data_IF_233425026842
#
_entry.id   IF_233425026842
#
_cell.length_a   1.000
_cell.length_b   1.000
_cell.length_c   1.000
_cell.angle_alpha   90.00
_cell.angle_beta   90.00
_cell.angle_gamma   90.00
#
_symmetry.space_group_name_H-M   'P 1'
#
loop_
_entity.id
_entity.type
_entity.pdbx_description
1 polymer ?
#
# COMPACT_ATOMS: atom_id res chain seq x y z
N UNK A 1 -8.81 30.76 1.82
CA UNK A 1 -8.64 29.05 0.98
C UNK A 1 -7.52 28.25 1.52
N UNK A 2 -7.60 27.50 2.60
CA UNK A 2 -6.98 26.33 3.40
C UNK A 2 -6.72 25.82 2.24
N UNK A 3 -5.22 25.52 2.22
CA UNK A 3 -4.66 24.58 1.25
C UNK A 3 -4.84 22.88 1.67
N UNK A 4 -6.02 22.47 1.74
CA UNK A 4 -5.69 21.33 2.34
C UNK A 4 -4.38 20.40 1.94
N UNK A 5 -3.74 19.73 2.20
CA UNK A 5 -2.63 18.68 1.60
C UNK A 5 -3.95 17.25 1.33
N UNK A 6 -3.80 17.08 0.57
CA UNK A 6 -5.53 16.34 0.14
C UNK A 6 -4.87 14.90 0.28
N UNK A 7 -3.67 14.21 -0.17
CA UNK A 7 -3.19 12.77 -0.03
C UNK A 7 -1.76 13.12 0.96
N UNK A 8 -2.11 11.98 1.69
CA UNK A 8 -0.66 11.46 2.40
C UNK A 8 -0.46 10.10 1.99
N UNK A 9 0.65 10.16 1.41
CA UNK A 9 1.55 8.71 0.97
C UNK A 9 2.50 7.98 2.27
N UNK A 10 2.11 7.14 2.66
CA UNK A 10 2.78 5.53 3.43
C UNK A 10 3.88 5.14 2.72
N UNK A 11 5.23 5.45 2.50
CA UNK A 11 5.53 5.17 2.38
C UNK A 11 6.88 3.93 2.60
N UNK A 12 7.26 2.89 2.19
CA UNK A 12 8.26 1.86 2.90
C UNK A 12 9.46 2.20 2.55
N UNK A 13 10.84 2.42 3.58
CA UNK A 13 11.87 2.82 3.30
C UNK A 13 12.82 4.39 2.87
N UNK A 14 13.67 5.00 3.59
CA UNK A 14 14.08 6.28 3.13
C UNK A 14 14.34 6.44 1.64
N UNK A 15 14.73 5.13 0.73
CA UNK A 15 14.99 4.98 -0.47
C UNK A 15 13.56 5.62 -1.39
N UNK A 16 12.92 4.40 -1.51
CA UNK A 16 11.39 5.34 -2.06
C UNK A 16 10.87 6.31 -1.47
N UNK A 17 11.25 6.94 0.06
CA UNK A 17 10.40 7.80 0.59
C UNK A 17 11.49 9.34 0.01
N UNK A 18 12.53 9.18 -0.56
CA UNK A 18 13.00 10.01 -1.24
C UNK A 18 13.06 9.76 -2.54
N UNK A 19 12.66 9.06 -3.40
CA UNK A 19 11.94 9.35 -4.87
C UNK A 19 10.09 9.75 -4.42
N UNK A 20 9.70 9.55 -3.75
CA UNK A 20 8.81 10.26 -3.60
C UNK A 20 8.47 11.56 -3.29
N UNK A 21 9.31 12.05 -2.24
CA UNK A 21 9.48 13.20 -2.19
C UNK A 21 9.80 14.47 -2.85
N UNK A 22 10.60 13.71 -4.15
CA UNK A 22 11.04 14.37 -5.19
C UNK A 22 9.73 14.65 -6.30
N UNK A 23 8.96 13.13 -6.42
CA UNK A 23 8.12 13.23 -7.15
C UNK A 23 6.73 13.62 -7.00
N UNK A 24 6.23 14.34 -5.72
CA UNK A 24 4.95 14.84 -5.27
C UNK A 24 5.05 16.05 -5.27
N UNK A 25 3.70 16.40 -5.89
CA UNK A 25 3.22 18.01 -5.65
C UNK A 25 3.30 18.09 -4.34
N UNK A 26 4.16 19.27 -3.95
CA UNK A 26 4.07 19.66 -2.64
C UNK A 26 2.95 20.22 -2.20
N UNK A 27 1.76 20.81 -2.95
CA UNK A 27 1.18 21.86 -2.67
C UNK A 27 -0.02 20.59 -1.87
N UNK A 28 -0.02 19.80 -2.66
CA UNK A 28 -1.39 18.56 -2.59
C UNK A 28 -1.27 17.44 -1.87
N UNK A 29 0.16 17.14 -2.04
CA UNK A 29 0.48 15.24 -1.17
C UNK A 29 1.92 16.01 0.13
N UNK A 30 1.41 14.65 0.66
CA UNK A 30 2.44 15.05 1.78
C UNK A 30 3.13 12.89 1.85
N UNK A 31 4.39 12.65 2.44
CA UNK A 31 5.20 11.73 2.03
C UNK A 31 5.05 11.47 3.80
N UNK A 32 5.10 10.35 4.43
CA UNK A 32 5.14 9.15 5.49
C UNK A 32 6.08 8.34 5.34
N UNK A 33 7.48 8.57 5.18
CA UNK A 33 8.41 7.15 5.06
C UNK A 33 9.11 6.73 6.33
N UNK A 34 8.14 5.49 6.56
CA UNK A 34 8.32 4.55 7.32
C UNK A 34 10.21 3.82 7.80
N UNK A 35 10.43 3.99 8.49
CA UNK A 35 11.95 3.23 8.75
C UNK A 35 11.76 1.92 9.09
N UNK A 36 10.82 1.23 8.35
CA UNK A 36 10.46 -0.47 7.90
C UNK A 36 9.47 -0.86 8.73
N UNK A 37 9.25 -1.98 9.24
CA UNK A 37 8.32 -2.66 9.39
C UNK A 37 7.58 -2.09 10.27
N UNK A 38 6.37 -1.95 11.03
CA UNK A 38 5.60 -1.18 12.09
C UNK A 38 5.24 -2.40 13.31
N UNK A 39 4.84 -2.18 14.20
CA UNK A 39 4.54 -2.80 15.16
C UNK A 39 3.28 -3.86 14.76
N UNK A 40 3.10 -4.83 15.00
CA UNK A 40 2.18 -5.75 14.92
C UNK A 40 0.98 -5.17 16.14
N UNK A 41 -0.06 -4.73 15.63
CA UNK A 41 -0.50 -4.00 16.80
C UNK A 41 -1.73 -5.27 17.81
N UNK A 42 -1.94 -6.27 16.76
CA UNK A 42 -2.73 -7.59 16.99
C UNK A 42 -2.27 -8.35 18.43
N UNK A 43 -0.63 -8.21 18.28
CA UNK A 43 -0.32 -8.67 19.49
C UNK A 43 0.43 -7.77 20.53
N UNK A 44 0.70 -6.77 19.97
CA UNK A 44 1.47 -6.11 21.03
C UNK A 44 0.23 -5.43 21.86
N UNK A 45 1.08 -5.19 23.21
CA UNK A 45 0.86 -4.40 24.71
C UNK A 45 0.73 -2.85 24.04
N UNK A 46 -0.31 -2.12 24.77
CA UNK A 46 -0.92 -0.54 24.43
C UNK A 46 0.18 0.23 24.14
N UNK A 47 0.65 -0.02 25.67
CA UNK A 47 2.12 0.54 26.44
C UNK A 47 3.39 0.86 24.96
N UNK A 48 3.06 -0.53 24.36
CA UNK A 48 4.26 -0.70 23.42
C UNK A 48 4.07 -0.05 22.05
N UNK A 49 2.90 0.15 21.82
CA UNK A 49 2.24 0.39 20.63
C UNK A 49 2.08 1.99 20.85
N UNK A 50 1.77 2.57 22.10
CA UNK A 50 1.84 3.85 21.62
C UNK A 50 3.00 4.39 22.03
N UNK A 51 4.23 3.64 22.52
CA UNK A 51 5.36 4.38 22.57
C UNK A 51 6.30 3.56 21.12
N UNK A 52 5.44 3.30 20.06
CA UNK A 52 6.23 2.96 18.87
C UNK A 52 6.27 4.53 18.00
N UNK A 53 7.65 4.82 17.69
CA UNK A 53 7.28 5.43 16.82
C UNK A 53 7.41 6.25 15.31
N UNK A 54 6.85 5.02 14.86
CA UNK A 54 6.03 5.14 13.55
C UNK A 54 4.66 5.14 13.91
N UNK A 55 4.09 4.69 14.67
CA UNK A 55 2.58 4.76 14.89
C UNK A 55 2.32 6.11 15.49
N UNK A 56 3.40 6.51 16.31
CA UNK A 56 3.14 8.07 16.93
C UNK A 56 3.22 8.88 15.84
N UNK A 57 3.90 8.85 15.00
CA UNK A 57 4.12 9.82 13.27
C UNK A 57 2.71 9.73 12.87
N UNK A 58 2.22 8.53 12.54
CA UNK A 58 0.93 8.45 11.98
C UNK A 58 -0.15 8.88 12.78
N UNK A 59 -0.37 8.76 14.31
CA UNK A 59 -1.11 9.66 14.99
C UNK A 59 -1.39 10.88 14.80
N UNK A 60 0.14 11.53 15.15
CA UNK A 60 0.45 13.00 14.50
C UNK A 60 -0.03 13.61 13.45
N UNK A 61 0.69 12.85 12.61
CA UNK A 61 0.22 13.19 11.11
C UNK A 61 -1.20 13.53 10.48
N UNK A 62 -1.59 12.70 11.26
CA UNK A 62 -3.40 12.52 10.59
C UNK A 62 -4.34 13.21 11.37
N UNK A 63 -3.60 13.24 12.53
CA UNK A 63 -4.67 14.66 13.74
C UNK A 63 -5.63 14.43 14.32
N UNK A 64 -6.21 12.73 14.46
CA UNK A 64 -7.57 11.79 14.26
C UNK A 64 -7.37 12.19 16.11
N UNK A 65 -6.55 11.39 16.21
CA UNK A 65 -6.74 10.78 17.56
C UNK A 65 -6.06 8.86 17.51
N UNK A 66 -6.94 7.94 18.54
CA UNK A 66 -7.25 6.82 18.21
C UNK A 66 -8.22 6.50 18.85
N UNK A 67 -8.76 5.05 19.49
CA UNK A 67 -9.68 4.55 19.59
C UNK A 67 -11.19 5.65 20.08
N UNK A 68 -11.17 5.49 21.78
CA UNK A 68 -12.28 6.46 21.91
C UNK A 68 -12.44 8.09 21.94
N UNK A 69 -10.80 8.42 21.49
CA UNK A 69 -10.27 9.70 21.06
C UNK A 69 -10.62 10.12 19.73
N UNK A 70 -10.93 9.46 19.20
CA UNK A 70 -10.66 8.80 17.39
C UNK A 70 -11.90 10.26 17.31
N UNK A 71 -11.58 10.93 15.97
CA UNK A 71 -12.43 12.09 15.62
C UNK A 71 -12.27 12.31 14.14
N UNK A 72 -12.94 11.86 13.43
CA UNK A 72 -12.76 11.89 12.04
C UNK A 72 -12.59 13.49 11.16
N UNK A 73 -13.54 14.29 12.14
CA UNK A 73 -13.56 15.79 11.61
C UNK A 73 -11.97 16.60 11.77
N UNK A 74 -11.38 16.22 12.14
CA UNK A 74 -9.94 16.34 12.92
C UNK A 74 -8.75 15.99 11.68
N UNK A 75 -9.28 14.68 10.62
CA UNK A 75 -8.53 14.84 9.93
C UNK A 75 -7.87 15.44 8.81
N UNK A 76 -6.56 15.26 8.55
CA UNK A 76 -5.65 16.59 7.82
C UNK A 76 -5.63 16.24 6.17
N UNK A 77 -6.34 14.72 5.60
CA UNK A 77 -5.57 14.05 4.26
C UNK A 77 -7.21 13.86 4.20
N UNK A 78 -7.17 14.08 2.61
CA UNK A 78 -8.79 13.25 2.63
C UNK A 78 -8.31 12.01 2.09
N UNK A 79 -7.04 11.29 1.86
CA UNK A 79 -6.65 10.05 1.66
C UNK A 79 -5.28 10.08 1.85
N UNK A 80 -5.50 8.56 2.81
CA UNK A 80 -4.28 8.10 2.94
C UNK A 80 -3.90 6.62 2.24
N UNK A 81 -2.60 6.84 1.90
CA UNK A 81 -2.55 5.95 0.67
C UNK A 81 -0.94 5.00 0.99
N UNK A 82 -1.32 3.90 0.89
CA UNK A 82 -0.34 2.72 1.36
C UNK A 82 0.46 2.57 0.08
N UNK A 83 1.82 3.28 -0.09
CA UNK A 83 2.24 2.99 -1.15
C UNK A 83 3.79 2.23 -0.95
N UNK A 84 4.09 0.31 -1.02
CA UNK A 84 4.95 -0.32 -0.62
C UNK A 84 5.15 -1.03 -2.29
N UNK A 85 6.47 -1.44 -1.53
CA UNK A 85 6.73 -2.36 -3.14
C UNK A 85 6.17 -3.63 -3.26
N UNK A 86 6.38 -3.85 -4.76
CA UNK A 86 5.28 -4.99 -4.93
C UNK A 86 6.02 -6.64 -5.04
N UNK A 87 6.44 -7.00 -3.39
CA UNK A 87 6.85 -7.79 -2.77
C UNK A 87 6.76 -8.37 -2.02
N UNK A 88 7.18 -9.84 -1.29
CA UNK A 88 6.60 -9.78 0.15
C UNK A 88 6.30 -9.34 1.25
N UNK A 89 8.00 -8.25 1.17
CA UNK A 89 7.54 -7.59 2.49
C UNK A 89 6.90 -6.13 2.76
N UNK A 90 6.87 -6.05 1.35
CA UNK A 90 5.81 -4.64 0.90
C UNK A 90 4.19 -5.15 1.37
N UNK A 91 4.05 -6.18 0.91
CA UNK A 91 2.54 -6.88 1.42
C UNK A 91 2.24 -7.17 3.08
N UNK A 92 3.41 -7.48 3.63
CA UNK A 92 3.33 -7.84 4.99
C UNK A 92 3.26 -5.97 5.56
N UNK A 93 4.41 -5.01 5.40
CA UNK A 93 3.59 -3.92 5.79
C UNK A 93 2.70 -3.19 5.42
N UNK A 94 1.74 -3.58 4.03
CA UNK A 94 0.97 -3.13 4.02
C UNK A 94 -0.05 -3.42 4.91
N UNK A 95 0.62 -5.12 5.30
CA UNK A 95 -0.93 -5.95 6.19
C UNK A 95 -1.03 -5.37 7.43
N UNK A 96 0.47 -4.78 8.21
CA UNK A 96 0.38 -4.70 9.12
C UNK A 96 -0.08 -2.77 9.63
N UNK A 97 -0.22 -2.20 8.23
CA UNK A 97 -0.79 -0.93 8.57
C UNK A 97 -2.36 -0.81 8.63
N UNK A 98 -2.63 -2.28 7.78
CA UNK A 98 -4.55 -2.26 7.90
C UNK A 98 -4.96 -2.82 9.50
N UNK A 99 -3.97 -3.64 10.01
CA UNK A 99 -4.13 -4.18 10.97
C UNK A 99 -4.34 -2.91 12.18
N UNK A 100 -3.10 -1.79 11.84
CA UNK A 100 -3.71 -0.90 12.81
C UNK A 100 -4.66 0.74 12.67
N UNK A 101 -4.76 0.18 11.06
CA UNK A 101 -6.03 1.06 11.12
C UNK A 101 -7.03 0.53 11.21
N UNK A 102 -7.78 -0.88 11.18
CA UNK A 102 -8.76 -1.35 11.46
C UNK A 102 -8.83 -2.03 12.99
N UNK A 103 -7.92 -1.75 14.05
CA UNK A 103 -8.14 -1.77 15.30
C UNK A 103 -8.28 -0.48 15.71
N UNK A 104 -7.15 0.40 15.55
CA UNK A 104 -7.23 1.52 16.02
C UNK A 104 -7.73 2.85 15.36
N UNK A 105 -8.11 2.87 14.18
CA UNK A 105 -8.89 3.90 13.51
C UNK A 105 -10.06 3.51 12.51
N UNK A 106 -10.78 2.74 12.65
CA UNK A 106 -11.74 1.59 11.98
C UNK A 106 -12.00 2.65 10.99
N UNK A 107 -12.89 3.98 11.33
CA UNK A 107 -13.62 5.27 10.56
C UNK A 107 -12.97 5.68 9.14
N UNK A 108 -11.58 5.55 9.50
CA UNK A 108 -10.77 6.04 8.40
C UNK A 108 -11.25 4.83 7.15
N UNK A 109 -11.14 3.62 7.18
CA UNK A 109 -11.53 2.49 6.22
C UNK A 109 -13.17 2.58 6.00
N UNK A 110 -14.03 3.30 6.87
CA UNK A 110 -15.45 3.23 6.75
C UNK A 110 -15.63 4.15 5.78
N UNK A 111 -15.17 4.96 6.35
CA UNK A 111 -15.88 6.18 5.41
C UNK A 111 -14.54 6.76 4.28
N UNK A 112 -13.83 5.42 4.01
CA UNK A 112 -13.58 5.75 2.41
C UNK A 112 -12.15 6.75 2.40
N UNK A 113 -11.26 6.55 3.25
CA UNK A 113 -10.12 7.27 3.36
C UNK A 113 -8.37 6.70 2.96
N UNK A 114 -8.81 5.56 3.15
CA UNK A 114 -7.47 4.81 3.14
C UNK A 114 -7.41 3.65 2.15
N UNK A 115 -6.42 3.70 0.90
CA UNK A 115 -6.06 3.37 -0.40
C UNK A 115 -4.63 2.85 -0.54
N UNK A 116 -4.72 1.28 -1.14
CA UNK A 116 -3.46 1.31 -1.73
C UNK A 116 -3.13 1.78 -2.93
N UNK A 117 -1.79 2.07 -3.38
CA UNK A 117 -1.11 2.40 -4.37
C UNK A 117 -0.81 1.07 -5.23
N UNK A 118 -1.72 1.40 -6.59
CA UNK A 118 -0.43 0.22 -7.59
C UNK A 118 0.56 0.52 -8.57
N UNK A 119 1.73 0.89 -8.41
CA UNK A 119 2.85 1.02 -9.09
C UNK A 119 2.69 -0.16 -10.36
N UNK A 120 3.17 0.24 -11.36
CA UNK A 120 3.10 -0.77 -12.15
C UNK A 120 4.44 -1.92 -11.96
N UNK A 121 4.01 -2.96 -12.59
CA UNK A 121 5.18 -4.24 -12.37
C UNK A 121 5.96 -4.05 -13.35
N UNK A 122 5.51 -3.83 -14.73
CA UNK A 122 6.92 -3.65 -16.25
C UNK A 122 6.69 -2.40 -16.31
N UNK A 123 8.13 -1.97 -17.24
CA UNK A 123 8.27 -1.24 -18.34
C UNK A 123 8.63 -1.70 -19.32
N UNK A 124 7.92 -1.48 -20.69
CA UNK A 124 8.55 -1.56 -21.72
C UNK A 124 8.74 -0.77 -22.51
N UNK A 125 10.11 -0.85 -23.34
CA UNK A 125 10.93 0.33 -23.72
C UNK A 125 10.74 0.19 -25.20
N UNK A 126 10.46 0.28 -26.56
CA UNK A 126 10.74 0.06 -27.95
C UNK A 126 10.77 1.49 -28.93
N UNK A 127 11.92 1.46 -29.35
CA UNK A 127 11.85 2.88 -30.55
C UNK A 127 11.59 4.05 -29.81
N UNK A 128 12.18 4.46 -28.59
CA UNK A 128 11.88 5.65 -27.48
C UNK A 128 10.41 5.92 -27.07
N UNK A 129 9.43 4.59 -27.42
CA UNK A 129 8.30 5.12 -26.38
C UNK A 129 8.29 3.93 -25.63
N UNK A 130 7.45 4.50 -24.53
CA UNK A 130 7.64 3.58 -22.84
C UNK A 130 6.22 3.84 -22.92
N UNK A 131 5.80 2.12 -22.25
CA UNK A 131 4.52 1.68 -22.01
C UNK A 131 5.01 1.04 -20.37
N UNK A 132 3.78 1.00 -19.84
CA UNK A 132 3.58 0.49 -18.43
C UNK A 132 2.67 -0.78 -18.36
N UNK A 133 3.24 -1.72 -17.40
CA UNK A 133 1.96 -2.65 -17.29
C UNK A 133 1.70 -2.61 -16.13
N UNK A 134 0.58 -3.25 -15.51
CA UNK A 134 0.35 -3.20 -13.73
C UNK A 134 -0.21 -4.97 -13.89
N UNK A 135 -0.11 -5.82 -14.70
CA UNK A 135 0.08 -7.19 -14.91
C UNK A 135 0.38 -7.67 -15.68
N UNK A 136 0.63 -9.22 -15.96
CA UNK A 136 1.41 -10.21 -16.92
C UNK A 136 0.32 -10.08 -18.33
N UNK A 137 -0.78 -10.07 -18.18
CA UNK A 137 -1.67 -9.97 -18.85
C UNK A 137 -1.77 -8.80 -19.84
N UNK A 138 -1.73 -7.74 -18.93
CA UNK A 138 -1.20 -6.51 -19.74
C UNK A 138 -0.24 -6.54 -20.32
N UNK A 139 0.61 -6.82 -19.79
CA UNK A 139 2.17 -6.64 -20.46
C UNK A 139 1.91 -7.41 -21.81
N UNK A 140 1.29 -8.52 -22.01
CA UNK A 140 1.22 -9.69 -23.07
C UNK A 140 0.85 -8.89 -24.34
N UNK A 141 -0.85 -8.09 -23.26
CA UNK A 141 -1.64 -7.53 -24.38
C UNK A 141 -0.63 -6.07 -25.28
N UNK A 142 0.52 -6.07 -24.78
CA UNK A 142 1.25 -5.08 -25.12
C UNK A 142 1.70 -5.34 -25.85
N UNK A 143 2.90 -6.36 -25.93
CA UNK A 143 3.48 -7.23 -26.65
C UNK A 143 2.89 -7.53 -28.02
N UNK A 144 1.61 -7.87 -27.83
CA UNK A 144 0.97 -8.50 -28.71
C UNK A 144 0.78 -7.34 -30.21
N UNK A 145 0.49 -5.94 -29.49
CA UNK A 145 0.47 -4.67 -30.44
C UNK A 145 1.42 -4.10 -30.90
N UNK A 146 2.55 -4.23 -30.05
CA UNK A 146 3.84 -3.67 -30.51
C UNK A 146 4.51 -4.53 -31.15
N UNK A 147 4.22 -5.76 -31.39
CA UNK A 147 5.12 -6.86 -31.41
C UNK A 147 6.02 -7.83 -30.67
N UNK A 148 6.32 -8.46 -30.71
CA UNK A 148 7.79 -9.41 -29.73
C UNK A 148 8.74 -9.37 -30.88
N UNK A 149 9.47 -8.40 -30.56
CA UNK A 149 10.71 -8.49 -31.00
C UNK A 149 12.14 -8.05 -30.38
N UNK A 150 13.49 -8.44 -30.80
CA UNK A 150 14.47 -8.41 -29.81
C UNK A 150 14.59 -6.97 -29.18
N UNK A 151 14.24 -5.87 -30.07
CA UNK A 151 14.35 -4.86 -29.82
C UNK A 151 13.16 -3.92 -28.43
N UNK A 152 12.40 -5.03 -27.86
CA UNK A 152 11.83 -4.93 -26.93
C UNK A 152 12.55 -4.91 -26.08
N UNK A 153 12.92 -3.80 -25.15
CA UNK A 153 13.29 -3.61 -23.41
C UNK A 153 12.24 -3.83 -22.93
N UNK A 154 12.43 -4.72 -21.78
CA UNK A 154 11.12 -4.92 -20.63
C UNK A 154 11.77 -4.73 -19.27
N UNK A 155 11.65 -4.00 -18.17
CA UNK A 155 12.01 -4.32 -16.91
C UNK A 155 11.10 -4.56 -16.18
N UNK A 156 11.04 -5.57 -15.34
CA UNK A 156 10.27 -5.68 -13.96
C UNK A 156 11.00 -4.86 -13.13
N UNK A 157 9.90 -4.09 -12.53
CA UNK A 157 10.35 -3.79 -10.73
C UNK A 157 9.93 -4.51 -9.74
N UNK A 158 11.06 -4.44 -9.31
CA UNK A 158 11.38 -5.39 -7.67
C UNK A 158 10.86 -4.07 -6.42
N UNK A 159 10.66 -2.95 -6.62
CA UNK A 159 11.10 -1.89 -5.79
C UNK A 159 10.21 -0.64 -6.38
N UNK A 160 9.68 0.12 -5.59
CA UNK A 160 9.71 1.87 -6.21
C UNK A 160 10.59 2.24 -6.05
N UNK A 161 11.72 1.99 -5.05
CA UNK A 161 13.41 2.68 -5.48
C UNK A 161 14.07 2.22 -6.64
N UNK A 162 13.10 1.38 -7.69
CA UNK A 162 14.15 1.38 -8.84
C UNK A 162 14.10 2.35 -10.05
N UNK A 163 11.79 3.10 -9.44
CA UNK A 163 11.58 3.79 -10.29
C UNK A 163 12.56 5.74 -9.74
N UNK A 164 12.75 6.21 -11.04
CA UNK A 164 12.88 7.98 -11.16
C UNK A 164 11.64 8.58 -10.22
N UNK A 165 11.63 9.45 -10.10
CA UNK A 165 10.87 10.63 -9.68
C UNK A 165 9.88 10.80 -10.85
N UNK A 166 10.06 11.15 -11.49
CA UNK A 166 9.01 11.20 -12.98
C UNK A 166 8.56 10.21 -14.02
N UNK A 167 9.32 8.46 -13.07
CA UNK A 167 8.21 7.78 -13.68
C UNK A 167 7.54 7.61 -12.54
N UNK A 168 7.69 7.88 -11.07
CA UNK A 168 7.14 7.59 -9.80
C UNK A 168 5.90 8.78 -9.72
N UNK A 169 5.78 9.72 -10.30
CA UNK A 169 4.81 11.10 -10.44
C UNK A 169 3.96 10.40 -11.55
N UNK A 170 4.21 9.75 -13.21
CA UNK A 170 3.60 9.53 -14.17
C UNK A 170 2.49 8.34 -13.77
N UNK A 171 3.17 7.29 -12.87
CA UNK A 171 2.88 6.18 -12.97
C UNK A 171 1.77 6.29 -11.75
N UNK A 172 2.22 6.58 -10.65
CA UNK A 172 1.41 6.18 -9.17
C UNK A 172 1.11 7.12 -8.16
N UNK A 173 1.63 8.17 -8.72
CA UNK A 173 1.48 9.65 -7.59
C UNK A 173 0.61 10.55 -8.67
N UNK A 174 0.57 10.71 -9.77
CA UNK A 174 -0.34 11.63 -10.49
C UNK A 174 -1.58 11.41 -10.37
N UNK A 175 -2.16 12.26 -10.16
CA UNK A 175 -4.11 12.17 -9.58
C UNK A 175 -4.65 11.85 -10.52
N UNK A 176 -4.31 12.06 -11.95
CA UNK A 176 -5.37 11.76 -13.13
C UNK A 176 -5.14 10.55 -14.16
N UNK A 177 -3.44 10.12 -13.11
CA UNK A 177 -3.40 8.68 -14.47
C UNK A 177 -2.73 7.49 -13.11
N UNK A 178 -2.65 7.60 -11.83
CA UNK A 178 -2.86 6.61 -10.55
C UNK A 178 -4.14 5.88 -10.33
N UNK A 179 -3.65 4.65 -10.39
CA UNK A 179 -4.28 3.80 -9.70
C UNK A 179 -4.38 3.42 -8.53
N UNK A 180 -5.58 3.30 -7.72
CA UNK A 180 -5.91 3.55 -6.02
C UNK A 180 -6.62 2.08 -6.26
N UNK A 181 -6.60 1.59 -5.13
CA UNK A 181 -7.48 0.61 -4.40
C UNK A 181 -7.73 1.53 -3.33
N UNK A 182 -9.10 1.68 -3.30
CA UNK A 182 -10.11 1.50 -1.96
C UNK A 182 -9.92 0.69 -0.96
N UNK A 183 -9.68 0.75 0.13
CA UNK A 183 -9.98 -0.07 1.13
C UNK A 183 -10.93 -0.21 1.58
N UNK A 184 -11.84 -1.15 2.03
CA UNK A 184 -13.81 -1.10 2.29
C UNK A 184 -13.45 -2.17 3.68
N UNK A 185 -14.43 -1.95 4.11
CA UNK A 185 -14.96 -2.30 4.98
C UNK A 185 -16.79 -3.07 4.90
N UNK A 186 -16.88 -4.43 4.29
CA UNK A 186 -18.44 -4.55 4.27
C UNK A 186 -18.87 -4.97 5.75
N UNK A 187 -20.08 -4.44 6.26
CA UNK A 187 -20.62 -4.18 7.38
C UNK A 187 -20.89 -5.46 7.62
N UNK A 188 -21.79 -6.48 6.79
CA UNK A 188 -21.77 -7.57 6.98
C UNK A 188 -21.05 -8.84 6.79
N UNK A 189 -19.80 -8.46 6.79
CA UNK A 189 -18.34 -9.42 6.82
C UNK A 189 -17.96 -8.92 8.18
N UNK A 190 -17.85 -7.60 9.14
CA UNK A 190 -17.12 -7.49 9.93
C UNK A 190 -16.59 -8.25 11.02
N UNK A 191 -17.58 -9.79 11.33
CA UNK A 191 -17.04 -10.52 12.21
C UNK A 191 -16.01 -11.61 11.30
N UNK A 192 -16.45 -11.89 9.85
CA UNK A 192 -15.04 -12.42 9.56
C UNK A 192 -14.16 -11.87 9.04
N UNK A 193 -13.81 -10.67 8.84
CA UNK A 193 -12.86 -9.56 9.24
C UNK A 193 -12.24 -9.95 10.36
N UNK A 194 -12.94 -9.07 11.41
CA UNK A 194 -12.23 -9.53 12.87
C UNK A 194 -11.75 -10.65 12.83
N UNK A 195 -12.22 -11.78 12.53
CA UNK A 195 -11.63 -13.71 13.06
C UNK A 195 -10.26 -13.64 11.46
N UNK A 196 -10.31 -12.99 10.67
CA UNK A 196 -9.41 -12.96 9.53
C UNK A 196 -8.10 -12.44 10.26
N UNK A 197 -8.16 -11.39 10.82
CA UNK A 197 -6.68 -10.59 11.32
C UNK A 197 -6.86 -11.13 12.63
N UNK A 198 -7.37 -11.58 13.30
CA UNK A 198 -6.71 -12.74 14.31
C UNK A 198 -6.45 -13.64 14.17
N UNK A 199 -6.85 -14.45 13.35
CA UNK A 199 -6.17 -16.04 12.92
C UNK A 199 -4.20 -15.37 12.38
N UNK A 200 -4.57 -14.44 11.11
CA UNK A 200 -3.48 -14.10 10.61
C UNK A 200 -2.69 -13.23 11.25
N UNK A 201 -2.88 -12.20 12.08
CA UNK A 201 -1.64 -11.75 12.53
C UNK A 201 -1.90 -11.57 14.27
N UNK A 202 -2.84 -12.59 14.70
CA UNK A 202 -3.15 -13.17 16.25
C UNK A 202 -1.97 -13.91 17.03
N UNK A 203 -1.65 -13.93 17.83
CA UNK A 203 -0.70 -14.93 18.52
C UNK A 203 -0.37 -16.47 18.52
N UNK A 204 -1.73 -16.79 18.02
CA UNK A 204 -1.79 -18.16 18.11
C UNK A 204 -1.52 -19.02 16.64
N UNK A 205 -0.68 -19.93 16.75
CA UNK A 205 -0.18 -20.34 15.60
C UNK A 205 -0.85 -21.07 14.73
N UNK A 206 -1.73 -22.19 15.73
CA UNK A 206 -2.59 -23.28 15.20
C UNK A 206 -3.42 -23.04 14.31
N UNK A 207 -4.17 -21.85 14.49
CA UNK A 207 -5.04 -21.09 13.52
C UNK A 207 -4.52 -20.69 12.13
N UNK A 208 -3.61 -20.24 12.50
CA UNK A 208 -2.80 -19.58 10.99
C UNK A 208 -2.51 -20.19 10.27
N UNK A 209 -1.49 -21.53 10.79
CA UNK A 209 -1.15 -22.79 10.21
C UNK A 209 -2.52 -23.36 9.42
N UNK A 210 -3.48 -23.44 10.22
CA UNK A 210 -4.43 -24.34 9.18
C UNK A 210 -5.38 -23.47 8.11
N UNK A 211 -5.42 -22.16 8.15
CA UNK A 211 -5.79 -21.14 7.50
C UNK A 211 -4.55 -21.15 6.16
N UNK A 212 -3.92 -21.42 6.52
CA UNK A 212 -2.24 -21.50 5.23
C UNK A 212 -2.34 -22.62 4.53
N UNK A 213 -2.70 -24.10 5.11
CA UNK A 213 -2.60 -25.06 4.68
C UNK A 213 -4.41 -24.90 3.87
N UNK A 214 -4.93 -24.58 4.58
CA UNK A 214 -6.84 -24.71 3.65
C UNK A 214 -6.65 -23.92 2.50
N UNK A 215 -5.74 -22.55 2.60
CA UNK A 215 -5.87 -22.00 1.20
C UNK A 215 -4.52 -21.87 0.41
N UNK A 216 -3.76 -22.76 0.90
CA UNK A 216 -2.30 -22.91 0.15
C UNK A 216 -2.34 -23.43 -1.57
N UNK A 217 -3.70 -23.98 -1.92
CA UNK A 217 -3.74 -23.85 -3.28
C UNK A 217 -4.08 -22.67 -3.54
N UNK A 218 -4.34 -21.34 -3.31
CA UNK A 218 -4.72 -20.45 -4.27
C UNK A 218 -3.35 -19.49 -4.03
N UNK A 219 -2.45 -19.78 -3.19
CA UNK A 219 -0.95 -19.45 -3.58
C UNK A 219 -0.49 -20.03 -5.04
N UNK A 220 -0.32 -21.27 -4.80
CA UNK A 220 0.39 -22.18 -5.85
C UNK A 220 -0.01 -21.98 -7.19
N UNK A 221 -1.13 -21.32 -8.03
CA UNK A 221 -1.76 -20.80 -9.03
C UNK A 221 -1.26 -19.71 -9.71
N UNK A 222 -0.56 -18.30 -8.88
CA UNK A 222 0.26 -17.56 -9.20
C UNK A 222 1.75 -17.55 -9.30
N UNK A 223 2.21 -18.81 -9.06
CA UNK A 223 4.24 -19.06 -9.25
C UNK A 223 4.20 -20.31 -9.99
N UNK A 224 3.53 -20.76 -10.51
CA UNK A 224 3.55 -22.04 -10.93
C UNK A 224 3.40 -22.00 -12.87
N UNK A 225 3.64 -20.71 -13.15
CA UNK A 225 3.53 -20.00 -14.60
C UNK A 225 5.16 -19.52 -15.05
N UNK A 226 6.19 -20.30 -14.49
CA UNK A 226 7.69 -20.22 -14.66
C UNK A 226 7.76 -21.08 -15.65
#
# INVERSE_FOLDING_TARGET
SEMCIRDSYIVEGDSAGGSAKTARSRATQAILPLRGKILNVEKARIDRILGNEEIKAMITAFGTGIHENFNIEKLRYNKIIIMTDADVDGAHIATLLLTFFYRFMPDLIRKGHVYLAQPPLYKLEKNKKVWYAYSDDELNSILDEVGRDQNNKIQRYKGLGEMDAEQLWETTMDPEKRILLRVAIDDDDESEIDMTFNVLMGDKVEPRREFIETNACLLYTSDAAD
#
